data_IF_016763889884
#
_entry.id   IF_016763889884
#
_cell.length_a   1.000
_cell.length_b   1.000
_cell.length_c   1.000
_cell.angle_alpha   90.00
_cell.angle_beta   90.00
_cell.angle_gamma   90.00
#
_symmetry.space_group_name_H-M   'P 1'
#
loop_
_entity.id
_entity.type
_entity.pdbx_description
1 polymer ?
#
# COMPACT_ATOMS: atom_id res chain seq x y z
N UNK A 1 -15.07 9.43 -10.89
CA UNK A 1 -15.46 10.39 -10.19
C UNK A 1 -16.23 10.31 -9.12
N UNK A 2 -16.52 9.10 -8.62
CA UNK A 2 -16.32 8.69 -7.16
C UNK A 2 -15.60 8.85 -6.15
N UNK A 3 -14.96 8.44 -5.83
CA UNK A 3 -13.25 8.12 -5.32
C UNK A 3 -12.07 8.78 -5.94
N UNK A 4 -11.63 9.86 -5.40
CA UNK A 4 -10.47 10.53 -5.33
C UNK A 4 -9.40 10.83 -4.35
N UNK A 5 -9.75 10.09 -3.06
CA UNK A 5 -8.72 9.57 -2.51
C UNK A 5 -9.29 8.33 -1.26
N UNK A 6 -8.23 7.88 -0.33
CA UNK A 6 -8.68 6.76 0.33
C UNK A 6 -9.54 6.98 1.56
N UNK A 7 -9.98 8.30 1.90
CA UNK A 7 -11.24 8.33 2.72
C UNK A 7 -12.47 8.23 2.30
N UNK A 8 -12.65 8.46 0.75
CA UNK A 8 -13.51 8.26 0.05
C UNK A 8 -14.07 7.01 0.12
N UNK A 9 -13.91 5.97 0.74
CA UNK A 9 -13.99 4.63 0.52
C UNK A 9 -14.48 4.35 1.48
N UNK A 10 -15.51 3.22 2.12
CA UNK A 10 -16.38 2.52 3.11
C UNK A 10 -15.28 2.32 3.72
N UNK A 11 -15.45 2.72 5.44
CA UNK A 11 -14.19 2.39 6.07
C UNK A 11 -13.77 0.96 6.52
N UNK A 12 -14.83 -0.02 6.27
CA UNK A 12 -15.05 -1.22 6.32
C UNK A 12 -13.98 -2.20 5.40
N UNK A 13 -13.68 -1.04 3.79
CA UNK A 13 -13.05 -1.89 3.04
C UNK A 13 -11.47 -1.90 3.63
N UNK A 14 -11.80 -0.80 4.07
CA UNK A 14 -9.48 -0.35 4.73
C UNK A 14 -9.86 -1.23 5.73
N UNK A 15 -10.41 -1.86 6.84
CA UNK A 15 -10.29 -2.68 7.42
C UNK A 15 -10.09 -3.92 7.15
N UNK A 16 -10.93 -4.59 6.10
CA UNK A 16 -10.83 -5.54 5.34
C UNK A 16 -9.59 -5.84 4.92
N UNK A 17 -9.02 -5.14 3.84
CA UNK A 17 -7.68 -5.21 3.31
C UNK A 17 -6.64 -5.25 4.48
N UNK A 18 -6.50 -3.97 5.77
CA UNK A 18 -5.63 -4.34 6.49
C UNK A 18 -5.45 -5.62 7.56
N UNK A 19 -6.74 -6.29 7.66
CA UNK A 19 -7.07 -7.34 8.59
C UNK A 19 -6.03 -8.54 7.54
N UNK A 20 -6.71 -8.86 6.04
CA UNK A 20 -5.82 -9.57 5.01
C UNK A 20 -4.18 -9.63 5.35
N UNK A 21 -3.79 -8.53 5.32
CA UNK A 21 -2.20 -8.31 5.04
C UNK A 21 -1.51 -8.70 6.31
N UNK A 22 -2.74 -8.69 7.34
CA UNK A 22 -1.66 -8.59 8.93
C UNK A 22 -2.15 -10.21 8.85
N UNK A 23 -2.46 -11.08 8.59
CA UNK A 23 -2.93 -12.48 8.68
C UNK A 23 -2.64 -13.39 7.78
N UNK A 24 -2.32 -13.12 6.39
CA UNK A 24 -2.34 -13.49 5.19
C UNK A 24 -0.84 -14.85 5.00
N UNK A 25 0.23 -14.19 6.11
CA UNK A 25 1.67 -14.62 6.15
C UNK A 25 1.63 -15.27 7.85
N UNK A 26 0.28 -15.71 8.87
CA UNK A 26 0.18 -16.38 10.10
C UNK A 26 1.13 -18.09 10.39
N UNK A 27 0.86 -18.71 8.67
CA UNK A 27 1.09 -19.67 8.90
C UNK A 27 2.82 -19.86 8.34
N UNK A 28 2.77 -19.03 7.60
CA UNK A 28 4.43 -19.08 7.41
C UNK A 28 5.63 -18.65 8.21
N UNK A 29 6.39 -19.94 9.08
CA UNK A 29 7.32 -19.85 9.95
C UNK A 29 8.80 -18.86 9.57
N UNK A 30 8.65 -17.87 10.44
CA UNK A 30 9.13 -16.87 10.73
C UNK A 30 9.16 -15.79 9.78
N UNK A 31 7.59 -15.60 9.19
CA UNK A 31 7.46 -14.36 8.15
C UNK A 31 6.19 -13.91 9.31
N UNK A 32 6.25 -12.63 8.87
CA UNK A 32 5.04 -11.79 9.52
C UNK A 32 4.99 -10.63 8.69
N UNK A 33 3.89 -9.49 8.76
CA UNK A 33 3.34 -8.43 8.12
C UNK A 33 2.72 -7.52 9.44
N UNK A 34 2.95 -6.13 9.31
CA UNK A 34 2.41 -4.86 9.73
C UNK A 34 1.54 -3.82 8.80
N UNK A 35 0.67 -3.74 8.97
CA UNK A 35 -0.25 -2.32 8.62
C UNK A 35 0.02 -1.48 9.69
N UNK A 36 0.69 0.06 8.94
CA UNK A 36 0.76 0.74 9.71
C UNK A 36 -0.02 2.11 9.96
N UNK A 37 -0.59 1.86 8.81
CA UNK A 37 -1.89 2.70 8.30
C UNK A 37 -2.09 2.91 7.12
N UNK A 38 -3.18 3.94 6.79
CA UNK A 38 -3.49 4.40 5.05
C UNK A 38 -2.67 6.11 4.98
N UNK A 39 -1.91 6.34 3.86
CA UNK A 39 -1.91 7.34 3.16
C UNK A 39 -2.54 7.51 2.10
N UNK A 40 -3.07 8.98 1.90
CA UNK A 40 -3.81 9.28 1.09
C UNK A 40 -3.20 9.64 -0.75
N UNK A 41 -3.87 10.00 -1.59
CA UNK A 41 -3.49 9.49 -2.95
C UNK A 41 -2.30 10.86 -3.61
N UNK A 42 -2.41 11.63 -2.58
CA UNK A 42 -1.06 12.56 -2.91
C UNK A 42 0.27 11.88 -2.61
N UNK A 43 0.13 11.26 -1.81
CA UNK A 43 1.17 10.68 -1.08
C UNK A 43 1.50 9.48 -1.72
N UNK A 44 0.39 8.59 -1.82
CA UNK A 44 0.58 7.11 -3.21
C UNK A 44 1.27 7.48 -4.56
N UNK A 45 1.07 8.58 -4.92
CA UNK A 45 1.41 9.62 -6.30
C UNK A 45 3.09 9.73 -6.26
N UNK A 46 3.49 10.33 -4.73
CA UNK A 46 4.58 10.49 -4.51
C UNK A 46 5.72 9.20 -5.11
N UNK A 47 4.90 8.16 -3.90
CA UNK A 47 5.72 6.65 -4.27
C UNK A 47 5.97 6.29 -5.67
N UNK A 48 4.87 6.25 -6.35
CA UNK A 48 4.95 5.81 -7.76
C UNK A 48 5.63 6.77 -8.81
N UNK A 49 5.44 7.99 -8.16
CA UNK A 49 7.01 8.65 -9.04
C UNK A 49 8.53 8.47 -8.75
N UNK A 50 8.57 8.30 -7.40
CA UNK A 50 9.84 8.13 -6.95
C UNK A 50 10.50 6.60 -7.37
N UNK A 51 9.16 5.34 -7.27
CA UNK A 51 9.73 3.96 -7.63
C UNK A 51 10.58 3.97 -9.13
N UNK A 52 9.49 4.67 -10.20
CA UNK A 52 9.30 5.04 -11.33
C UNK A 52 11.31 5.58 -11.38
N UNK A 53 11.56 6.31 -10.78
CA UNK A 53 13.15 6.85 -10.74
C UNK A 53 13.84 6.22 -10.20
N UNK A 54 13.70 5.26 -9.00
CA UNK A 54 14.43 3.96 -8.42
C UNK A 54 14.68 3.05 -9.64
N UNK A 55 13.67 2.64 -10.87
CA UNK A 55 13.43 1.44 -11.56
C UNK A 55 14.54 2.32 -12.80
N UNK A 56 14.65 3.11 -12.97
CA UNK A 56 14.89 4.03 -14.48
C UNK A 56 16.63 4.05 -13.67
N UNK A 57 17.29 4.56 -12.79
CA UNK A 57 18.52 4.70 -12.43
C UNK A 57 19.36 2.79 -11.79
N UNK A 58 18.76 1.98 -11.31
CA UNK A 58 18.84 0.82 -11.18
C UNK A 58 18.86 0.31 -12.72
N UNK A 59 18.36 0.62 -13.47
CA UNK A 59 18.27 -0.18 -14.50
C UNK A 59 18.84 0.47 -16.19
N UNK A 60 19.31 1.62 -15.38
CA UNK A 60 20.65 2.45 -16.26
C UNK A 60 21.95 1.65 -16.80
N UNK A 61 21.46 1.74 -18.27
CA UNK A 61 22.93 0.65 -18.52
C UNK A 61 24.18 0.57 -18.01
#
# INVERSE_FOLDING_TARGET
>A
DKFSDVEDLPPHVLEEIAHFWSHYKDLEKGKWSKVEGWEGASRAKEIILKAMEIYREKFKD
#
